data_IF_373576177651
#
_entry.id   IF_373576177651
#
_cell.length_a   1.000
_cell.length_b   1.000
_cell.length_c   1.000
_cell.angle_alpha   90.00
_cell.angle_beta   90.00
_cell.angle_gamma   90.00
#
_symmetry.space_group_name_H-M   'P 1'
#
loop_
_entity.id
_entity.type
_entity.pdbx_description
1 polymer ?
#
# COMPACT_ATOMS: atom_id res chain seq x y z
N UNK A 1 -15.96 -1.59 -3.78
CA UNK A 1 -14.85 -2.77 -3.98
C UNK A 1 -14.15 -2.72 -4.77
N UNK A 2 -12.57 -1.74 -4.48
CA UNK A 2 -11.87 -1.65 -5.44
C UNK A 2 -10.74 -2.81 -5.35
N UNK A 3 -9.95 -3.18 -6.83
CA UNK A 3 -9.27 -4.29 -6.41
C UNK A 3 -7.80 -4.21 -7.17
N UNK A 4 -7.60 -2.90 -7.48
CA UNK A 4 -6.70 -2.17 -8.42
C UNK A 4 -6.60 -0.43 -8.65
N UNK A 5 -5.57 -0.15 -8.84
CA UNK A 5 -5.35 1.27 -8.95
C UNK A 5 -5.02 1.41 -10.19
N UNK A 6 -5.87 2.42 -11.15
CA UNK A 6 -5.98 3.02 -12.69
C UNK A 6 -4.59 2.95 -12.69
N UNK A 7 -3.84 2.81 -13.61
CA UNK A 7 -2.56 3.16 -14.01
C UNK A 7 -2.13 4.37 -13.93
N UNK A 8 -3.04 4.91 -14.70
CA UNK A 8 -2.88 6.51 -14.68
C UNK A 8 -2.41 7.31 -13.08
N UNK A 9 -3.10 6.75 -12.24
CA UNK A 9 -2.79 7.28 -10.45
C UNK A 9 -1.02 7.80 -10.29
N UNK A 10 -0.30 7.15 -11.37
CA UNK A 10 0.94 7.89 -11.14
C UNK A 10 1.14 8.83 -11.75
N UNK A 11 0.19 9.53 -12.79
CA UNK A 11 0.39 11.22 -13.09
C UNK A 11 0.54 12.20 -11.84
N UNK A 12 -0.26 11.21 -10.52
CA UNK A 12 -0.33 12.41 -9.10
C UNK A 12 0.94 12.80 -8.54
N UNK A 13 1.75 13.19 -8.89
CA UNK A 13 3.37 13.76 -8.78
C UNK A 13 3.19 13.76 -7.53
N UNK A 14 2.47 15.28 -7.08
CA UNK A 14 2.24 15.69 -5.96
C UNK A 14 1.13 14.98 -4.32
N UNK A 15 1.03 13.16 -4.79
CA UNK A 15 0.70 12.85 -3.61
C UNK A 15 1.67 11.67 -3.21
N UNK A 16 1.54 12.25 -1.62
CA UNK A 16 2.05 11.83 -0.43
C UNK A 16 1.41 11.15 0.62
N UNK A 17 0.00 10.84 0.25
CA UNK A 17 -0.54 9.59 1.37
C UNK A 17 -1.40 9.48 0.41
N UNK A 18 -1.80 8.11 0.72
CA UNK A 18 -2.92 7.66 0.51
C UNK A 18 -3.32 6.17 1.20
N UNK A 19 -4.93 6.53 1.33
CA UNK A 19 -5.75 5.48 2.23
C UNK A 19 -6.40 4.61 1.05
N UNK A 20 -5.87 3.24 0.78
CA UNK A 20 -6.68 2.18 0.45
C UNK A 20 -7.24 1.19 1.24
N UNK A 21 -7.24 1.62 2.58
CA UNK A 21 -8.47 0.62 3.66
C UNK A 21 -9.69 0.18 2.92
N UNK A 22 -10.38 -1.03 3.70
CA UNK A 22 -11.17 -1.50 3.25
C UNK A 22 -11.50 -1.66 1.88
N UNK A 23 -10.77 -2.59 1.03
CA UNK A 23 -10.94 -2.67 -0.34
C UNK A 23 -10.73 -4.12 -0.49
N UNK A 24 -10.41 -4.52 -1.36
CA UNK A 24 -10.04 -6.13 -2.26
C UNK A 24 -8.75 -6.25 -3.00
N UNK A 25 -7.83 -5.31 -2.27
CA UNK A 25 -6.26 -5.24 -2.68
C UNK A 25 -5.51 -6.62 -2.11
N UNK A 26 -5.26 -7.83 -3.49
CA UNK A 26 -4.45 -9.02 -2.73
C UNK A 26 -2.82 -8.50 -3.25
N UNK A 27 -2.55 -7.22 -3.99
CA UNK A 27 -1.43 -7.50 -4.13
C UNK A 27 -1.46 -5.61 -4.79
N UNK A 28 -0.17 -4.78 -5.06
CA UNK A 28 0.06 -3.55 -4.68
C UNK A 28 1.03 -3.46 -6.31
N UNK A 29 0.37 -2.50 -7.50
CA UNK A 29 1.54 -2.52 -8.01
C UNK A 29 2.98 -1.81 -7.98
N UNK A 30 3.93 -2.19 -8.35
CA UNK A 30 5.06 -2.04 -7.88
C UNK A 30 5.63 -0.30 -8.37
N UNK A 31 4.80 -0.06 -9.61
CA UNK A 31 4.46 1.40 -9.93
C UNK A 31 3.97 2.81 -8.21
N UNK A 32 3.66 1.98 -7.64
CA UNK A 32 3.62 2.58 -6.30
C UNK A 32 4.51 3.13 -5.74
N UNK A 33 5.73 2.67 -5.56
CA UNK A 33 7.26 2.88 -5.17
C UNK A 33 7.38 4.02 -5.34
N UNK A 34 7.19 3.84 -7.41
CA UNK A 34 8.08 4.84 -8.36
C UNK A 34 7.23 6.63 -7.94
N UNK A 35 6.42 6.80 -6.98
CA UNK A 35 5.67 8.33 -6.62
C UNK A 35 6.67 8.70 -5.83
N UNK A 36 7.10 10.25 -6.43
CA UNK A 36 8.55 10.65 -6.39
C UNK A 36 8.41 11.16 -4.84
N UNK A 37 6.88 12.00 -4.30
CA UNK A 37 6.51 12.60 -3.12
C UNK A 37 5.51 11.76 -2.13
N UNK A 38 5.29 10.15 -2.68
CA UNK A 38 4.27 9.57 -1.91
C UNK A 38 5.21 9.06 -0.51
N UNK A 39 4.89 8.77 0.76
CA UNK A 39 4.86 8.99 2.32
C UNK A 39 4.57 7.68 2.54
N UNK A 40 3.03 7.69 2.78
CA UNK A 40 2.40 7.48 3.02
C UNK A 40 1.40 6.20 2.41
N UNK A 41 1.45 4.80 2.90
CA UNK A 41 -0.02 4.03 2.18
C UNK A 41 -0.17 3.27 3.62
N UNK A 42 -1.45 3.08 3.28
CA UNK A 42 -2.69 2.30 4.25
C UNK A 42 -3.46 1.65 3.68
N UNK A 43 -3.50 0.32 3.71
CA UNK A 43 -3.73 -1.04 3.71
C UNK A 43 -4.49 -1.92 4.22
N UNK A 44 -4.90 -1.16 5.16
CA UNK A 44 -5.59 -1.56 6.20
C UNK A 44 -7.03 -2.99 5.47
N UNK A 45 -7.47 -3.92 6.21
CA UNK A 45 -8.86 -4.31 5.77
C UNK A 45 -8.57 -4.57 4.26
N UNK A 46 -7.40 -5.25 3.71
CA UNK A 46 -7.58 -5.76 2.46
C UNK A 46 -7.01 -7.29 2.36
N UNK A 47 -7.65 -8.07 1.52
CA UNK A 47 -7.60 -9.85 1.70
C UNK A 47 -5.68 -10.01 1.15
N UNK A 48 -4.52 -9.51 1.71
CA UNK A 48 -3.63 -9.68 1.62
C UNK A 48 -3.08 -11.57 2.54
N UNK A 49 -2.56 -12.38 1.49
CA UNK A 49 -2.16 -13.46 2.21
C UNK A 49 -0.66 -13.02 3.08
N UNK A 50 -0.69 -14.10 3.80
CA UNK A 50 0.50 -13.82 4.66
C UNK A 50 2.03 -13.81 3.50
N UNK A 51 1.97 -14.33 2.36
CA UNK A 51 3.06 -14.00 1.30
C UNK A 51 3.22 -12.92 0.54
N UNK A 52 2.18 -11.99 0.59
CA UNK A 52 1.80 -10.85 0.00
C UNK A 52 2.41 -9.81 1.48
N UNK A 53 2.12 -10.14 2.70
CA UNK A 53 2.45 -9.28 3.17
C UNK A 53 3.71 -8.98 3.58
N UNK A 54 4.24 -10.28 3.76
CA UNK A 54 5.70 -10.09 4.25
C UNK A 54 6.69 -9.81 2.82
N UNK A 55 6.18 -9.96 1.20
CA UNK A 55 6.91 -9.32 0.79
C UNK A 55 6.74 -7.48 0.47
N UNK A 56 5.74 -7.22 1.19
CA UNK A 56 5.49 -5.76 0.94
C UNK A 56 5.79 -5.50 2.28
N UNK A 57 6.06 -5.65 3.88
CA UNK A 57 7.16 -5.19 4.67
C UNK A 57 8.52 -5.21 3.91
N UNK A 58 8.92 -6.41 2.82
CA UNK A 58 10.54 -6.39 2.60
C UNK A 58 10.64 -5.35 1.15
N UNK A 59 9.48 -5.28 0.74
CA UNK A 59 9.61 -4.09 -0.59
C UNK A 59 9.85 -2.64 0.25
N UNK A 60 8.92 -2.22 0.99
CA UNK A 60 9.06 -0.74 2.14
C UNK A 60 10.38 -0.32 2.83
N UNK A 61 10.42 -1.65 3.00
CA UNK A 61 11.56 -1.48 4.03
C UNK A 61 13.02 -1.24 2.55
N UNK A 62 13.05 -1.71 1.77
CA UNK A 62 14.04 -1.68 1.10
C UNK A 62 13.94 0.14 0.71
N UNK A 63 12.75 0.94 0.35
CA UNK A 63 12.85 2.36 -0.15
C UNK A 63 12.89 3.44 1.12
N UNK A 64 12.99 2.65 2.48
CA UNK A 64 13.57 3.76 3.12
C UNK A 64 12.81 4.51 3.46
N UNK A 65 12.17 5.43 3.08
CA UNK A 65 11.58 6.85 2.77
C UNK A 65 9.69 6.88 2.65
N UNK A 66 9.07 5.11 3.07
CA UNK A 66 8.09 5.03 3.08
C UNK A 66 7.77 4.36 3.68
N UNK A 67 6.31 5.00 4.83
CA UNK A 67 5.78 4.09 5.58
C UNK A 67 4.43 3.49 4.96
N UNK A 68 4.48 2.29 5.66
CA UNK A 68 3.49 1.47 5.48
C UNK A 68 2.57 0.59 6.25
N UNK A 69 1.42 1.27 6.41
CA UNK A 69 0.45 0.98 7.72
C UNK A 69 -0.39 -0.69 6.88
N UNK A 70 0.16 -1.70 7.47
CA UNK A 70 -0.49 -3.27 7.12
C UNK A 70 -1.03 -3.49 8.91
N UNK A 71 -2.40 -4.05 8.69
CA UNK A 71 -3.24 -4.38 9.73
C UNK A 71 -4.96 -4.49 9.43
N UNK A 72 -5.50 -5.47 10.53
CA UNK A 72 -7.05 -5.62 10.22
C UNK A 72 -7.51 -4.51 11.70
N UNK A 73 -9.01 -4.43 11.25
CA UNK A 73 -9.99 -4.08 12.16
C UNK A 73 -9.80 -4.97 13.41
N UNK A 74 -9.16 -4.79 14.31
CA UNK A 74 -9.37 -5.49 15.74
C UNK A 74 -8.53 -5.94 16.15
N UNK A 75 -8.26 -4.83 17.29
CA UNK A 75 -7.23 -4.39 18.68
C UNK A 75 -6.05 -5.84 18.62
N UNK A 76 -4.84 -4.78 18.55
CA UNK A 76 -3.86 -5.58 19.60
C UNK A 76 -3.98 -6.62 20.67
N UNK A 77 -3.29 -7.68 20.90
CA UNK A 77 -3.40 -8.02 22.09
C UNK A 77 -2.47 -6.78 23.05
#
# INVERSE_FOLDING_TARGET
>A
MLRELPPNISRLTKLEEIDLSDNYFNSIPNYILEFPNLKIITLVNNPFDETTLNLLHHKFEDFKSKEIYLQYSGTQP
#
